data_IF_883330944558
#
_entry.id   IF_883330944558
#
_cell.length_a   1.000
_cell.length_b   1.000
_cell.length_c   1.000
_cell.angle_alpha   90.00
_cell.angle_beta   90.00
_cell.angle_gamma   90.00
#
_symmetry.space_group_name_H-M   'P 1'
#
loop_
_entity.id
_entity.type
_entity.pdbx_description
1 polymer ?
#
# COMPACT_ATOMS: atom_id res chain seq x y z
N UNK A 1 46.04 9.32 -62.85
CA UNK A 1 45.58 8.14 -62.95
C UNK A 1 45.48 7.93 -60.94
N UNK A 2 45.69 9.07 -60.44
CA UNK A 2 45.84 8.93 -58.58
C UNK A 2 44.27 8.90 -58.21
N UNK A 3 43.12 9.87 -58.78
CA UNK A 3 41.99 9.73 -57.79
C UNK A 3 41.10 8.23 -57.67
N UNK A 4 41.06 7.53 -58.56
CA UNK A 4 40.40 6.37 -58.82
C UNK A 4 41.10 5.48 -58.04
N UNK A 5 42.29 5.15 -57.71
CA UNK A 5 42.82 4.22 -56.45
C UNK A 5 42.26 4.63 -55.30
N UNK A 6 41.97 5.76 -54.89
CA UNK A 6 41.85 6.11 -53.55
C UNK A 6 40.32 5.59 -53.16
N UNK A 7 39.77 5.96 -53.93
CA UNK A 7 37.73 5.82 -54.23
C UNK A 7 37.77 3.92 -54.00
N UNK A 8 38.79 3.01 -54.52
CA UNK A 8 38.60 2.01 -54.13
C UNK A 8 38.77 1.73 -53.06
N UNK A 9 39.81 2.17 -52.13
CA UNK A 9 40.15 1.60 -51.21
C UNK A 9 39.76 1.91 -49.93
N UNK A 10 38.83 3.51 -50.32
CA UNK A 10 38.38 4.08 -49.11
C UNK A 10 36.60 2.58 -49.25
N UNK A 11 36.12 1.98 -50.31
CA UNK A 11 35.51 1.79 -50.93
C UNK A 11 35.28 0.31 -49.71
N UNK A 12 36.12 -0.40 -50.07
CA UNK A 12 37.23 -1.63 -49.48
C UNK A 12 37.10 -1.93 -47.98
N UNK A 13 37.87 -0.53 -47.66
CA UNK A 13 37.52 -0.23 -46.30
C UNK A 13 36.43 -0.08 -45.20
N UNK A 14 35.14 0.45 -46.40
CA UNK A 14 33.63 0.87 -45.76
C UNK A 14 33.22 -0.46 -45.51
N UNK A 15 33.40 -1.24 -46.50
CA UNK A 15 32.92 -2.91 -46.75
C UNK A 15 33.39 -3.88 -45.92
N UNK A 16 34.53 -3.49 -45.35
CA UNK A 16 35.16 -4.14 -44.45
C UNK A 16 35.17 -4.18 -43.03
N UNK A 17 34.58 -2.63 -42.49
CA UNK A 17 34.16 -1.89 -41.40
C UNK A 17 32.74 -2.19 -41.07
N UNK A 18 31.74 -2.43 -42.43
CA UNK A 18 30.30 -2.69 -41.97
C UNK A 18 30.52 -4.36 -42.03
N UNK A 19 31.00 -5.33 -42.79
CA UNK A 19 31.32 -6.68 -42.22
C UNK A 19 31.45 -7.05 -40.81
N UNK A 20 32.42 -6.17 -40.32
CA UNK A 20 33.02 -6.19 -39.16
C UNK A 20 31.91 -5.81 -38.00
N UNK A 21 31.09 -5.03 -38.62
CA UNK A 21 30.35 -4.03 -37.09
C UNK A 21 29.16 -5.15 -37.25
N UNK A 22 28.27 -5.89 -38.54
CA UNK A 22 27.64 -7.14 -38.57
C UNK A 22 28.01 -8.06 -37.80
N UNK A 23 29.21 -9.00 -38.01
CA UNK A 23 29.98 -9.89 -36.99
C UNK A 23 29.69 -9.43 -35.87
N UNK A 24 30.60 -8.27 -34.93
CA UNK A 24 30.28 -7.80 -33.74
C UNK A 24 28.78 -7.44 -33.68
N UNK A 25 27.82 -7.31 -34.40
CA UNK A 25 26.29 -7.63 -33.71
C UNK A 25 25.55 -9.02 -34.15
N UNK A 26 26.16 -10.13 -34.58
CA UNK A 26 26.14 -11.73 -35.13
C UNK A 26 26.95 -12.17 -33.83
N UNK A 27 28.24 -11.34 -33.14
CA UNK A 27 28.69 -12.13 -32.15
C UNK A 27 28.35 -11.30 -30.85
N UNK A 28 27.49 -10.61 -30.47
CA UNK A 28 27.00 -10.42 -29.06
C UNK A 28 26.19 -11.49 -28.93
N UNK A 29 27.01 -12.19 -27.18
CA UNK A 29 26.52 -13.15 -26.59
C UNK A 29 24.52 -13.16 -26.88
N UNK A 30 23.59 -13.88 -27.27
CA UNK A 30 22.66 -14.49 -26.99
C UNK A 30 22.78 -14.33 -25.40
N UNK A 31 21.86 -13.51 -24.81
CA UNK A 31 22.16 -13.22 -23.53
C UNK A 31 21.03 -14.37 -23.54
N UNK A 32 21.11 -15.69 -23.05
CA UNK A 32 20.19 -16.86 -22.91
C UNK A 32 19.03 -15.96 -21.88
N UNK A 33 17.90 -16.21 -22.62
CA UNK A 33 16.94 -15.64 -21.49
C UNK A 33 16.36 -15.90 -20.80
N UNK A 34 16.51 -15.54 -19.16
CA UNK A 34 16.69 -15.92 -18.21
C UNK A 34 15.11 -17.22 -18.26
N UNK A 35 15.26 -17.94 -17.44
CA UNK A 35 14.29 -19.00 -17.72
C UNK A 35 13.04 -18.33 -16.66
N UNK A 36 12.92 -17.63 -15.65
CA UNK A 36 12.34 -17.08 -14.88
C UNK A 36 12.72 -15.93 -14.14
N UNK A 37 11.28 -15.62 -13.56
CA UNK A 37 12.11 -14.21 -13.15
C UNK A 37 13.16 -14.41 -11.34
N UNK A 38 13.83 -13.66 -11.40
CA UNK A 38 14.52 -14.12 -10.31
C UNK A 38 13.78 -13.71 -8.85
N UNK A 39 12.73 -13.28 -8.27
CA UNK A 39 12.25 -13.87 -7.46
C UNK A 39 11.97 -15.23 -7.40
N UNK A 40 11.53 -16.02 -8.45
CA UNK A 40 11.45 -17.07 -8.30
C UNK A 40 12.51 -18.36 -8.34
N UNK A 41 13.60 -17.88 -8.09
CA UNK A 41 14.55 -18.51 -8.17
C UNK A 41 15.61 -18.99 -6.78
N UNK A 42 15.93 -19.94 -6.41
CA UNK A 42 17.14 -20.34 -5.45
C UNK A 42 18.60 -20.45 -5.96
N UNK A 43 19.55 -20.27 -5.21
CA UNK A 43 20.73 -20.35 -5.56
C UNK A 43 21.15 -21.97 -5.41
N UNK A 44 21.58 -22.45 -6.54
CA UNK A 44 21.98 -23.90 -6.70
C UNK A 44 23.71 -24.42 -7.26
N UNK A 45 24.89 -22.55 -6.76
CA UNK A 45 25.81 -23.38 -6.73
C UNK A 45 26.44 -24.38 -6.18
N UNK A 46 26.82 -24.30 -5.33
CA UNK A 46 26.17 -25.47 -3.97
C UNK A 46 25.66 -26.94 -4.18
N UNK A 47 24.95 -27.18 -5.21
CA UNK A 47 23.48 -28.40 -4.70
C UNK A 47 24.24 -29.42 -5.56
N UNK A 48 23.86 -30.55 -5.24
CA UNK A 48 23.78 -31.82 -5.81
C UNK A 48 23.49 -31.82 -7.15
N UNK A 49 24.36 -31.69 -7.99
CA UNK A 49 24.37 -32.16 -9.88
C UNK A 49 24.35 -33.98 -9.85
N UNK A 50 22.90 -33.62 -10.89
CA UNK A 50 22.79 -35.69 -10.84
C UNK A 50 23.29 -35.72 -12.33
N UNK A 51 23.22 -37.03 -13.11
CA UNK A 51 23.67 -37.17 -14.40
C UNK A 51 23.34 -36.29 -15.58
N UNK A 52 21.97 -36.44 -15.36
CA UNK A 52 20.88 -35.77 -16.23
C UNK A 52 21.16 -33.91 -16.60
N UNK A 53 22.04 -33.91 -15.65
CA UNK A 53 22.56 -32.54 -15.86
C UNK A 53 21.24 -31.54 -14.80
N UNK A 54 20.09 -31.97 -14.17
CA UNK A 54 19.54 -31.63 -13.15
C UNK A 54 20.18 -31.37 -11.31
N UNK A 55 19.94 -30.27 -11.33
CA UNK A 55 20.20 -29.99 -9.52
C UNK A 55 19.18 -30.44 -8.13
N UNK A 56 19.62 -30.87 -7.27
CA UNK A 56 18.34 -31.01 -6.41
C UNK A 56 18.82 -30.52 -5.13
N UNK A 57 17.80 -29.31 -4.46
CA UNK A 57 17.90 -28.21 -3.77
C UNK A 57 16.36 -28.83 -3.05
N UNK A 58 16.79 -28.87 -1.75
CA UNK A 58 15.83 -29.35 -0.18
C UNK A 58 14.60 -30.20 -0.83
N UNK A 59 14.94 -31.42 -1.33
CA UNK A 59 14.39 -32.67 -2.04
C UNK A 59 13.57 -32.29 -3.13
N UNK A 60 13.69 -30.98 -3.95
CA UNK A 60 13.13 -30.63 -5.33
C UNK A 60 14.31 -30.97 -6.22
N UNK A 61 14.14 -31.92 -7.37
CA UNK A 61 14.52 -31.71 -8.34
C UNK A 61 14.36 -30.81 -9.30
N UNK A 62 14.98 -29.71 -9.53
CA UNK A 62 15.55 -28.64 -10.50
C UNK A 62 15.73 -28.74 -11.98
N UNK A 63 14.96 -29.07 -13.53
CA UNK A 63 15.82 -29.20 -14.55
C UNK A 63 16.56 -28.42 -14.91
N UNK A 64 17.74 -28.83 -15.67
CA UNK A 64 18.98 -28.53 -16.29
C UNK A 64 18.02 -26.67 -17.13
N UNK A 65 17.22 -27.45 -17.81
CA UNK A 65 16.41 -26.12 -18.62
C UNK A 65 16.26 -24.90 -18.04
N UNK A 66 15.76 -24.84 -16.67
CA UNK A 66 15.53 -24.36 -15.78
C UNK A 66 16.75 -23.95 -15.04
N UNK A 67 17.45 -23.54 -15.48
CA UNK A 67 19.21 -23.34 -13.76
C UNK A 67 19.40 -22.62 -15.52
N UNK A 68 20.08 -21.11 -15.12
CA UNK A 68 20.78 -20.20 -15.34
C UNK A 68 21.78 -19.65 -14.46
N UNK A 69 22.83 -18.92 -15.54
CA UNK A 69 23.69 -18.13 -14.87
C UNK A 69 23.59 -16.54 -14.67
N UNK A 70 23.57 -16.34 -13.03
CA UNK A 70 23.55 -15.02 -12.98
C UNK A 70 24.35 -14.12 -12.43
N UNK A 71 24.82 -12.18 -12.56
CA UNK A 71 26.15 -11.91 -12.21
C UNK A 71 25.45 -11.00 -11.04
N UNK A 72 23.82 -11.38 -10.74
CA UNK A 72 23.27 -9.94 -10.31
C UNK A 72 22.80 -10.52 -8.86
N UNK A 73 22.34 -9.81 -7.85
CA UNK A 73 21.11 -10.09 -7.05
C UNK A 73 20.63 -8.91 -6.46
N UNK A 74 19.12 -9.24 -6.02
CA UNK A 74 18.62 -8.12 -5.16
C UNK A 74 18.55 -7.88 -3.54
N UNK A 75 19.12 -6.52 -3.21
CA UNK A 75 19.10 -6.27 -1.86
C UNK A 75 17.46 -6.14 -1.70
N UNK A 76 16.36 -5.53 -1.96
CA UNK A 76 15.22 -5.91 -2.13
C UNK A 76 14.36 -5.45 -3.59
N UNK A 77 13.20 -5.39 -3.84
CA UNK A 77 12.50 -5.81 -4.43
C UNK A 77 12.90 -4.66 -5.81
N UNK A 78 13.34 -3.62 -5.26
CA UNK A 78 13.70 -1.94 -6.23
C UNK A 78 15.25 -2.00 -6.52
N UNK A 79 16.63 -2.85 -5.49
CA UNK A 79 17.86 -2.55 -5.99
C UNK A 79 18.26 -3.91 -6.45
N UNK A 80 19.16 -4.07 -7.94
CA UNK A 80 19.84 -4.58 -8.74
C UNK A 80 21.39 -4.66 -8.19
N UNK A 81 21.92 -5.65 -7.90
CA UNK A 81 23.33 -5.40 -7.36
C UNK A 81 24.23 -6.27 -8.11
N UNK A 82 25.41 -5.95 -8.95
CA UNK A 82 26.05 -7.08 -9.82
C UNK A 82 26.88 -7.56 -8.76
N UNK A 83 27.18 -8.75 -8.82
CA UNK A 83 27.52 -9.85 -7.74
C UNK A 83 28.37 -10.70 -8.63
N UNK A 84 29.39 -12.01 -7.97
CA UNK A 84 30.27 -12.90 -8.47
C UNK A 84 29.31 -13.88 -9.65
N UNK A 85 29.31 -13.99 -10.39
CA UNK A 85 28.08 -14.76 -11.58
C UNK A 85 28.06 -16.45 -10.51
N UNK A 86 27.03 -16.48 -10.65
CA UNK A 86 26.70 -17.93 -9.85
C UNK A 86 25.30 -18.51 -10.35
N UNK A 87 25.36 -19.40 -10.16
CA UNK A 87 24.04 -20.81 -10.49
C UNK A 87 22.47 -20.18 -9.92
N UNK A 88 21.64 -20.14 -10.59
CA UNK A 88 20.00 -20.32 -9.75
C UNK A 88 18.95 -20.73 -10.18
N UNK A 89 18.34 -21.57 -9.62
CA UNK A 89 17.24 -22.27 -10.46
C UNK A 89 16.13 -21.90 -10.62
N UNK A 90 15.07 -22.15 -10.91
CA UNK A 90 13.54 -21.73 -10.96
C UNK A 90 12.63 -22.74 -10.06
N UNK A 91 12.74 -22.82 -9.06
CA UNK A 91 12.58 -23.73 -7.98
C UNK A 91 10.77 -23.57 -7.82
N UNK A 92 10.36 -21.90 -7.63
CA UNK A 92 8.63 -21.74 -7.76
C UNK A 92 7.72 -22.24 -8.76
N UNK A 93 8.80 -22.52 -10.10
CA UNK A 93 7.53 -23.55 -11.21
C UNK A 93 7.47 -24.77 -10.70
N UNK A 94 7.98 -25.43 -9.65
CA UNK A 94 7.92 -26.59 -9.45
C UNK A 94 7.17 -26.65 -8.29
N UNK A 95 7.73 -26.10 -6.82
CA UNK A 95 6.68 -25.94 -5.60
C UNK A 95 6.37 -24.58 -5.43
N UNK A 96 5.04 -23.97 -5.00
CA UNK A 96 5.03 -22.85 -4.87
C UNK A 96 5.70 -22.11 -3.60
N UNK A 97 6.03 -21.44 -4.17
CA UNK A 97 7.05 -20.43 -2.99
C UNK A 97 6.18 -19.31 -2.22
N UNK A 98 7.34 -19.48 -0.64
CA UNK A 98 6.20 -18.47 0.53
C UNK A 98 7.06 -17.67 0.44
N UNK A 99 7.45 -16.55 0.84
CA UNK A 99 8.61 -15.57 1.68
C UNK A 99 8.28 -15.39 3.00
N UNK A 100 9.26 -15.54 3.47
CA UNK A 100 9.67 -15.27 5.06
C UNK A 100 10.73 -13.84 4.98
N UNK A 101 9.96 -13.20 5.93
CA UNK A 101 10.56 -12.10 6.23
C UNK A 101 12.35 -11.76 6.76
N UNK A 102 13.07 -11.47 5.81
CA UNK A 102 14.13 -11.10 6.27
C UNK A 102 14.80 -10.40 7.01
N UNK A 103 15.33 -9.32 7.86
CA UNK A 103 15.60 -8.54 8.90
C UNK A 103 14.79 -7.47 9.27
N UNK A 104 13.20 -7.74 9.63
CA UNK A 104 11.87 -7.62 9.96
C UNK A 104 11.74 -7.42 11.26
N UNK A 105 11.84 -7.21 12.19
CA UNK A 105 12.28 -7.64 13.82
C UNK A 105 13.23 -8.92 14.02
N UNK A 106 13.13 -8.95 15.45
CA UNK A 106 14.35 -10.35 15.71
C UNK A 106 13.23 -11.53 15.61
N UNK A 107 12.05 -11.36 15.12
CA UNK A 107 11.48 -12.79 14.82
C UNK A 107 11.83 -13.74 13.53
N UNK A 108 12.75 -14.37 13.74
CA UNK A 108 12.88 -15.42 12.03
C UNK A 108 11.60 -16.42 12.49
N UNK A 109 10.85 -17.23 11.47
CA UNK A 109 10.53 -17.99 11.79
C UNK A 109 11.22 -19.46 11.83
N UNK A 110 10.27 -20.15 12.96
CA UNK A 110 10.90 -21.70 13.45
C UNK A 110 10.34 -22.74 12.50
N UNK A 111 11.03 -23.28 11.56
CA UNK A 111 10.96 -24.22 10.90
C UNK A 111 10.45 -25.21 11.42
N UNK A 112 10.19 -25.94 12.59
CA UNK A 112 10.00 -27.15 13.25
C UNK A 112 8.33 -26.41 14.00
N UNK A 113 8.02 -25.36 14.23
CA UNK A 113 6.91 -24.68 14.68
C UNK A 113 5.51 -23.94 13.53
N UNK A 114 5.62 -24.28 12.13
CA UNK A 114 5.14 -23.18 11.30
C UNK A 114 3.89 -24.09 10.85
N UNK A 115 3.02 -24.70 11.50
CA UNK A 115 1.79 -25.35 10.85
C UNK A 115 0.90 -23.51 10.93
N UNK A 116 -0.01 -23.57 9.62
CA UNK A 116 -0.81 -22.69 9.16
C UNK A 116 -2.06 -23.10 8.33
N UNK A 117 -3.24 -22.51 8.69
CA UNK A 117 -4.19 -22.94 7.79
C UNK A 117 -4.21 -22.10 6.29
N UNK A 118 -4.07 -23.23 5.72
CA UNK A 118 -4.51 -23.52 3.95
C UNK A 118 -5.67 -23.12 3.52
N UNK A 119 -5.98 -22.31 2.70
CA UNK A 119 -6.84 -22.92 2.15
C UNK A 119 -7.11 -23.53 0.23
N UNK A 120 -7.14 -24.47 0.09
CA UNK A 120 -6.93 -24.72 -1.19
C UNK A 120 -8.38 -24.32 -2.30
N UNK A 121 -7.76 -24.72 -3.93
CA UNK A 121 -8.95 -24.51 -4.81
C UNK A 121 -10.17 -24.97 -4.64
N UNK A 122 -10.46 -26.50 -3.82
CA UNK A 122 -12.27 -26.50 -3.26
C UNK A 122 -12.44 -26.00 -2.77
N UNK A 123 -11.79 -24.83 -1.82
CA UNK A 123 -12.77 -24.24 -0.84
C UNK A 123 -12.39 -25.04 0.47
N UNK A 124 -11.90 -26.15 0.74
CA UNK A 124 -11.52 -26.30 2.04
C UNK A 124 -10.25 -25.94 2.49
N UNK A 125 -10.11 -26.06 3.81
CA UNK A 125 -9.16 -25.27 4.91
C UNK A 125 -8.37 -25.90 6.05
N UNK A 126 -7.57 -26.57 5.94
CA UNK A 126 -6.93 -27.67 6.73
C UNK A 126 -5.49 -26.86 6.80
N UNK A 127 -4.90 -27.19 8.29
CA UNK A 127 -3.75 -26.78 9.07
C UNK A 127 -2.74 -27.66 8.27
N UNK A 128 -1.81 -27.39 7.41
CA UNK A 128 -0.60 -27.95 7.19
C UNK A 128 0.56 -27.16 7.76
N UNK A 129 2.07 -28.04 7.73
CA UNK A 129 3.01 -27.93 7.99
C UNK A 129 3.41 -26.78 6.40
N UNK A 130 3.89 -25.33 6.75
CA UNK A 130 4.61 -24.26 5.87
C UNK A 130 5.80 -24.55 5.11
N UNK A 131 6.06 -25.31 6.11
CA UNK A 131 7.77 -25.98 4.99
C UNK A 131 7.64 -27.11 4.41
N UNK A 132 6.73 -27.54 5.05
CA UNK A 132 6.27 -28.76 3.89
C UNK A 132 5.61 -28.41 2.72
N UNK A 133 4.32 -27.84 2.65
CA UNK A 133 3.84 -27.33 1.35
C UNK A 133 4.32 -26.39 0.79
N UNK A 134 5.32 -25.37 0.87
CA UNK A 134 5.97 -24.60 0.22
C UNK A 134 7.45 -24.54 0.23
N UNK A 135 8.33 -23.63 -0.77
CA UNK A 135 9.52 -23.75 -0.62
C UNK A 135 9.57 -22.24 0.01
N UNK A 136 10.35 -22.02 1.04
CA UNK A 136 10.38 -21.14 1.71
C UNK A 136 11.97 -20.33 1.25
N UNK A 137 11.29 -19.10 1.12
CA UNK A 137 12.25 -18.26 0.65
C UNK A 137 12.39 -17.02 2.06
N UNK A 138 13.80 -16.44 2.19
CA UNK A 138 14.15 -15.49 3.20
C UNK A 138 14.80 -14.24 2.67
N UNK A 139 13.62 -13.55 2.04
CA UNK A 139 13.41 -11.98 1.44
C UNK A 139 13.35 -10.73 2.35
N UNK A 140 13.57 -9.60 2.35
CA UNK A 140 13.18 -8.35 2.27
C UNK A 140 12.16 -7.58 1.48
N UNK A 141 10.99 -7.98 1.00
CA UNK A 141 10.45 -7.59 -0.06
C UNK A 141 10.38 -5.93 0.15
N UNK A 142 10.10 -5.56 0.56
CA UNK A 142 9.98 -3.66 0.71
C UNK A 142 10.48 -2.67 2.01
N UNK A 143 10.56 -1.38 2.10
CA UNK A 143 11.52 -1.21 3.03
C UNK A 143 10.39 -1.08 4.32
N UNK A 144 9.38 -0.70 4.18
CA UNK A 144 8.40 -0.52 5.32
C UNK A 144 7.13 -1.54 5.14
N UNK A 145 6.64 -2.17 6.31
CA UNK A 145 5.49 -3.22 6.01
C UNK A 145 4.87 -3.10 7.39
N UNK A 146 3.28 -3.61 7.45
CA UNK A 146 2.67 -3.60 8.34
C UNK A 146 2.24 -5.02 8.72
N UNK A 147 1.51 -5.72 10.07
CA UNK A 147 1.56 -6.71 10.32
C UNK A 147 -0.28 -6.53 10.31
N UNK A 148 -0.80 -7.88 9.53
CA UNK A 148 -2.18 -8.19 9.84
C UNK A 148 -2.44 -8.47 11.07
N UNK A 149 -2.83 -8.25 11.96
CA UNK A 149 -3.54 -8.97 12.86
C UNK A 149 -4.58 -9.10 13.26
N UNK A 150 -5.57 -10.12 13.60
CA UNK A 150 -6.72 -10.40 13.42
C UNK A 150 -7.76 -10.05 14.44
N UNK A 151 -6.74 -9.34 15.55
CA UNK A 151 -7.60 -8.37 16.48
C UNK A 151 -7.68 -6.94 16.06
N UNK A 152 -7.63 -6.61 14.86
CA UNK A 152 -7.70 -5.25 14.17
C UNK A 152 -8.86 -5.54 12.98
N UNK A 153 -9.95 -6.07 13.31
CA UNK A 153 -10.47 -6.48 11.75
C UNK A 153 -10.23 -7.10 11.05
N UNK A 154 -8.54 -7.21 10.72
CA UNK A 154 -8.45 -8.21 9.36
C UNK A 154 -8.30 -9.09 9.53
N UNK A 155 -9.14 -9.93 8.63
CA UNK A 155 -9.20 -11.88 8.15
C UNK A 155 -8.80 -12.05 7.18
N UNK A 156 -7.52 -12.80 6.81
CA UNK A 156 -6.80 -13.22 5.69
C UNK A 156 -6.56 -14.54 5.75
N UNK A 157 -6.66 -14.91 4.01
CA UNK A 157 -6.23 -16.15 4.16
C UNK A 157 -5.33 -16.27 2.74
N UNK A 158 -4.93 -17.40 3.59
CA UNK A 158 -3.24 -17.71 2.65
C UNK A 158 -3.37 -19.01 1.53
N UNK A 159 -3.67 -19.15 0.10
CA UNK A 159 -4.14 -20.04 -0.49
C UNK A 159 -2.74 -21.35 -0.67
N UNK A 160 -3.17 -22.46 -1.33
CA UNK A 160 -2.03 -23.09 -1.53
C UNK A 160 -1.24 -22.56 -2.74
N UNK A 161 -2.00 -21.62 -3.78
CA UNK A 161 -0.07 -21.04 -4.71
C UNK A 161 0.41 -19.99 -3.92
N UNK A 162 0.40 -19.67 -2.32
CA UNK A 162 0.99 -18.68 -2.11
C UNK A 162 0.02 -17.33 -2.46
N UNK A 163 -1.06 -17.08 -2.52
CA UNK A 163 -1.80 -15.69 -2.31
C UNK A 163 -2.15 -15.70 -1.59
N UNK A 164 -2.62 -14.18 -0.93
CA UNK A 164 -3.02 -13.75 0.33
C UNK A 164 -3.99 -12.94 0.07
N UNK A 165 -5.22 -13.37 0.24
CA UNK A 165 -6.68 -12.87 0.34
C UNK A 165 -7.04 -11.96 1.83
N UNK A 166 -6.98 -10.68 1.26
CA UNK A 166 -7.16 -9.50 2.52
C UNK A 166 -8.56 -9.39 2.24
N UNK A 167 -9.67 -9.70 3.55
CA UNK A 167 -11.25 -9.65 3.70
C UNK A 167 -11.48 -8.25 3.48
N UNK A 168 -10.82 -6.76 4.33
CA UNK A 168 -11.38 -5.40 4.29
C UNK A 168 -11.18 -4.68 3.22
N UNK A 169 -10.23 -5.04 2.97
CA UNK A 169 -10.06 -4.55 1.13
C UNK A 169 -10.34 -5.48 -0.09
N UNK A 170 -10.47 -6.53 0.20
CA UNK A 170 -11.44 -7.30 -0.42
C UNK A 170 -10.03 -7.44 -2.26
N UNK A 171 -8.67 -7.74 -1.82
CA UNK A 171 -7.76 -7.78 -2.63
C UNK A 171 -6.85 -8.86 -2.61
N UNK A 172 -6.43 -9.68 -3.49
CA UNK A 172 -5.73 -10.90 -3.78
C UNK A 172 -4.29 -9.94 -3.91
N UNK A 173 -3.10 -10.20 -2.90
CA UNK A 173 -2.16 -10.18 -3.04
C UNK A 173 -1.15 -11.36 -3.06
N UNK A 174 0.25 -10.92 -3.67
CA UNK A 174 0.72 -12.28 -4.77
C UNK A 174 1.82 -12.06 -3.71
N UNK A 175 2.98 -13.05 -4.01
CA UNK A 175 3.67 -12.78 -2.90
C UNK A 175 4.79 -11.89 -2.78
N UNK A 176 5.11 -11.14 -4.01
CA UNK A 176 5.29 -10.55 -4.40
C UNK A 176 5.70 -8.69 -3.46
N UNK A 177 3.93 -9.28 -2.47
CA UNK A 177 3.54 -7.64 -1.70
C UNK A 177 3.56 -8.52 -0.49
N UNK A 178 3.82 -9.33 -0.38
CA UNK A 178 4.25 -9.76 0.82
C UNK A 178 4.64 -10.86 1.65
N UNK A 179 5.10 -11.46 2.69
CA UNK A 179 6.26 -11.91 3.57
C UNK A 179 5.07 -12.88 4.80
N UNK A 180 5.44 -13.26 5.06
CA UNK A 180 5.44 -13.96 6.55
C UNK A 180 6.42 -14.14 7.53
N UNK A 181 6.13 -13.45 8.84
CA UNK A 181 7.03 -13.88 10.16
C UNK A 181 6.14 -14.38 11.51
N UNK A 182 6.85 -14.81 12.86
CA UNK A 182 6.44 -15.55 13.51
C UNK A 182 6.13 -14.11 14.06
N UNK A 183 4.81 -14.03 14.56
CA UNK A 183 4.78 -12.48 15.84
C UNK A 183 4.72 -13.31 17.50
N UNK A 184 4.87 -13.07 18.15
CA UNK A 184 4.47 -13.05 19.77
C UNK A 184 3.37 -12.52 20.15
N UNK A 185 2.36 -12.88 20.35
CA UNK A 185 1.49 -11.99 21.43
C UNK A 185 1.70 -11.00 22.58
N UNK A 186 1.45 -10.18 23.11
CA UNK A 186 1.98 -9.67 23.93
C UNK A 186 1.28 -9.63 25.43
N UNK A 187 -0.37 -10.34 24.98
CA UNK A 187 -1.28 -11.21 26.20
C UNK A 187 -0.83 -12.33 26.74
N UNK A 188 0.13 -12.92 25.78
CA UNK A 188 0.27 -14.33 25.64
C UNK A 188 1.90 -14.91 25.55
N UNK A 189 2.89 -14.87 26.92
CA UNK A 189 4.29 -14.72 26.40
C UNK A 189 4.15 -16.31 26.30
N UNK A 190 5.40 -16.22 25.09
CA UNK A 190 5.47 -17.56 24.83
C UNK A 190 4.45 -18.58 24.05
N UNK A 191 3.39 -17.59 23.52
CA UNK A 191 2.37 -17.94 21.94
C UNK A 191 2.73 -17.53 20.96
N UNK A 192 3.19 -17.96 20.06
CA UNK A 192 3.77 -17.39 18.84
C UNK A 192 2.42 -17.99 17.77
N UNK A 193 2.44 -17.00 16.42
CA UNK A 193 1.57 -17.33 15.41
C UNK A 193 2.20 -16.41 14.02
N UNK A 194 1.90 -17.55 13.03
CA UNK A 194 2.26 -16.92 11.53
C UNK A 194 1.20 -15.69 11.73
N UNK A 195 1.85 -14.35 11.14
CA UNK A 195 1.45 -13.60 10.56
C UNK A 195 1.83 -12.96 8.85
N UNK A 196 1.36 -12.71 8.55
CA UNK A 196 1.59 -12.09 6.53
C UNK A 196 1.92 -10.54 7.54
N UNK A 197 2.89 -10.18 7.10
CA UNK A 197 3.40 -8.50 6.51
C UNK A 197 3.16 -8.17 5.33
N UNK A 198 2.52 -7.39 5.24
CA UNK A 198 2.06 -6.27 3.87
C UNK A 198 3.05 -5.39 3.44
N UNK A 199 3.54 -5.28 2.62
CA UNK A 199 3.81 -3.94 1.69
C UNK A 199 3.07 -2.92 1.54
N UNK A 200 3.63 -1.91 2.66
CA UNK A 200 2.28 -0.48 2.46
C UNK A 200 2.65 0.05 0.72
N UNK A 201 1.61 -0.47 -0.06
CA UNK A 201 1.34 -0.19 -1.50
C UNK A 201 1.78 1.54 -0.92
N UNK A 202 2.78 2.47 -1.73
CA UNK A 202 3.36 3.91 -1.49
C UNK A 202 2.57 4.50 -2.01
N UNK A 203 2.41 4.03 -3.43
CA UNK A 203 1.61 4.80 -4.75
C UNK A 203 0.10 5.77 -4.17
N UNK A 204 -0.98 4.54 -4.19
CA UNK A 204 -2.40 5.07 -4.16
C UNK A 204 -2.42 5.84 -3.05
N UNK A 205 -2.57 4.77 -2.01
CA UNK A 205 -2.86 5.12 -0.25
C UNK A 205 -2.15 6.90 -0.14
N UNK A 206 -1.25 6.30 -0.05
CA UNK A 206 -0.22 7.95 0.32
C UNK A 206 -0.42 9.31 -0.28
N UNK A 207 -0.58 9.09 -1.32
CA UNK A 207 -0.83 9.64 -2.14
C UNK A 207 -2.21 10.59 -2.19
N UNK A 208 -3.14 9.71 -1.87
CA UNK A 208 -4.40 9.99 -1.57
C UNK A 208 -4.80 10.70 -0.06
N UNK A 209 -3.54 9.92 0.55
CA UNK A 209 -3.97 10.57 2.13
C UNK A 209 -2.97 12.11 2.17
N UNK A 210 -2.14 12.39 1.53
CA UNK A 210 -1.09 13.43 1.48
C UNK A 210 -1.99 14.37 0.92
N UNK A 211 -2.45 13.93 -0.81
CA UNK A 211 -3.87 15.29 -1.03
C UNK A 211 -4.69 15.75 -0.61
N UNK A 212 -5.00 14.44 -0.01
CA UNK A 212 -6.39 14.94 1.13
C UNK A 212 -5.79 16.06 2.27
N UNK A 213 -4.57 15.76 2.77
CA UNK A 213 -3.92 16.76 3.75
C UNK A 213 -3.66 18.12 3.53
N UNK A 214 -3.08 18.69 2.05
CA UNK A 214 -2.79 19.43 1.56
C UNK A 214 -4.04 20.31 1.46
N UNK A 215 -5.17 19.93 0.71
CA UNK A 215 -6.59 20.23 0.27
C UNK A 215 -6.96 20.84 1.60
N UNK A 216 -7.10 19.83 2.86
CA UNK A 216 -7.09 20.48 4.19
C UNK A 216 -6.57 21.84 4.57
N UNK A 217 -5.18 21.76 4.49
CA UNK A 217 -4.59 22.77 5.13
C UNK A 217 -4.87 24.13 3.95
N UNK A 218 -5.26 23.93 3.07
CA UNK A 218 -5.17 25.08 1.70
C UNK A 218 -7.10 25.38 2.03
N UNK A 219 -7.66 24.91 2.91
CA UNK A 219 -8.85 25.36 2.78
C UNK A 219 -9.24 26.20 4.28
N UNK A 220 -7.93 25.89 5.05
CA UNK A 220 -8.03 26.85 6.64
C UNK A 220 -8.24 28.48 6.88
N UNK A 221 -7.28 28.71 5.14
CA UNK A 221 -6.96 30.70 5.37
C UNK A 221 -8.55 30.33 4.93
N UNK A 222 -9.63 30.33 4.22
CA UNK A 222 -10.48 30.26 3.50
C UNK A 222 -12.33 30.11 4.92
N UNK A 223 -11.66 29.42 6.03
CA UNK A 223 -12.41 29.57 6.91
C UNK A 223 -12.12 30.07 8.03
N UNK A 224 -11.32 30.25 7.77
CA UNK A 224 -10.59 31.59 9.24
C UNK A 224 -11.67 33.30 8.25
N UNK A 225 -11.20 33.51 6.90
CA UNK A 225 -11.90 34.49 6.42
C UNK A 225 -13.18 34.69 6.62
N UNK A 226 -14.17 33.59 6.45
CA UNK A 226 -15.16 33.24 6.65
C UNK A 226 -15.82 33.62 8.10
N UNK A 227 -15.03 32.67 8.95
CA UNK A 227 -15.27 33.30 10.32
C UNK A 227 -15.15 34.76 10.33
N UNK A 228 -13.64 35.58 10.23
CA UNK A 228 -14.00 36.77 10.12
C UNK A 228 -14.97 38.03 9.81
N UNK A 229 -15.46 37.73 8.61
CA UNK A 229 -16.42 38.07 8.03
C UNK A 229 -17.88 38.14 8.72
N UNK A 230 -17.97 37.02 9.49
CA UNK A 230 -19.26 36.74 10.16
C UNK A 230 -19.15 37.58 11.45
N UNK A 231 -17.44 37.59 11.86
CA UNK A 231 -17.61 38.50 13.55
C UNK A 231 -17.92 39.90 13.34
N UNK A 232 -16.77 40.37 11.79
CA UNK A 232 -16.97 41.85 11.43
C UNK A 232 -18.24 42.55 11.43
N UNK A 233 -19.44 41.87 10.39
CA UNK A 233 -20.40 41.88 10.16
C UNK A 233 -21.38 42.09 10.93
N UNK A 234 -21.73 43.22 11.90
CA UNK A 234 -22.87 43.15 12.95
C UNK A 234 -24.83 42.58 12.71
N UNK A 235 -24.40 42.66 10.86
CA UNK A 235 -25.86 41.95 10.67
C UNK A 235 -26.34 40.77 10.45
N UNK A 236 -24.67 40.13 10.77
CA UNK A 236 -24.59 38.70 10.49
C UNK A 236 -24.31 37.88 12.13
N UNK A 237 -24.18 38.65 12.31
CA UNK A 237 -23.62 38.02 14.15
C UNK A 237 -24.85 37.77 14.75
N UNK A 238 -26.16 37.27 14.39
CA UNK A 238 -27.07 36.28 14.92
C UNK A 238 -26.98 35.32 15.20
N UNK A 239 -27.63 34.83 15.65
CA UNK A 239 -28.08 33.46 16.44
C UNK A 239 -27.27 31.95 15.37
N UNK A 240 -27.62 32.60 13.83
CA UNK A 240 -26.83 31.41 12.99
C UNK A 240 -25.84 32.34 12.93
N UNK A 241 -25.77 32.98 12.77
CA UNK A 241 -23.97 33.62 12.55
C UNK A 241 -22.92 32.93 13.42
N UNK A 242 -23.42 33.04 15.02
CA UNK A 242 -22.56 32.44 16.12
C UNK A 242 -22.75 31.40 15.88
N UNK A 243 -23.50 29.93 15.50
CA UNK A 243 -23.38 29.00 15.38
C UNK A 243 -22.66 28.36 14.31
N UNK A 244 -22.79 29.25 13.10
CA UNK A 244 -21.54 28.81 12.01
C UNK A 244 -20.23 29.17 12.01
N UNK A 245 -19.96 30.43 12.57
CA UNK A 245 -18.56 30.13 13.45
C UNK A 245 -18.20 29.29 14.26
N UNK A 246 -18.40 28.63 15.47
CA UNK A 246 -18.26 28.08 16.22
C UNK A 246 -18.54 26.73 15.96
N UNK A 247 -18.86 26.38 14.52
CA UNK A 247 -18.48 24.97 13.69
C UNK A 247 -17.29 25.09 12.69
N UNK A 248 -16.87 26.15 12.03
CA UNK A 248 -16.44 26.48 11.27
C UNK A 248 -14.73 26.38 12.10
N UNK A 249 -15.02 27.42 13.09
CA UNK A 249 -13.65 27.16 14.44
C UNK A 249 -13.35 25.55 14.60
N UNK A 250 -14.28 25.27 15.54
CA UNK A 250 -14.26 23.60 15.79
C UNK A 250 -13.59 22.84 14.36
N UNK A 251 -14.36 22.98 12.53
CA UNK A 251 -12.88 22.47 12.14
C UNK A 251 -11.90 23.45 11.60
N UNK A 252 -11.43 24.15 11.93
CA UNK A 252 -10.47 24.70 11.24
C UNK A 252 -9.61 24.10 12.45
N UNK A 253 -9.57 24.13 13.95
CA UNK A 253 -8.53 23.24 14.33
C UNK A 253 -8.29 21.89 13.96
N UNK A 254 -9.23 21.32 13.80
CA UNK A 254 -9.33 19.69 13.57
C UNK A 254 -8.69 19.91 12.18
N UNK A 255 -8.61 20.38 11.16
CA UNK A 255 -8.35 20.46 9.91
C UNK A 255 -6.87 20.81 9.98
N UNK A 256 -6.45 21.90 10.73
CA UNK A 256 -5.19 22.08 11.20
C UNK A 256 -4.14 20.73 11.39
N UNK A 257 -4.45 20.37 12.49
CA UNK A 257 -3.90 18.83 13.38
C UNK A 257 -4.28 17.37 12.51
N UNK A 258 -5.35 17.55 12.02
CA UNK A 258 -5.73 16.16 11.57
C UNK A 258 -4.12 16.03 10.02
N UNK A 259 -3.84 16.48 9.37
CA UNK A 259 -2.74 16.19 8.37
C UNK A 259 -1.51 15.83 9.00
N UNK A 260 -1.22 16.55 10.57
CA UNK A 260 0.14 16.24 10.68
C UNK A 260 0.29 14.75 11.11
N UNK A 261 -0.93 14.11 11.11
CA UNK A 261 -0.91 12.28 11.70
C UNK A 261 -0.56 11.82 10.28
N UNK A 262 -1.38 12.11 9.30
CA UNK A 262 -1.45 12.08 7.85
C UNK A 262 0.19 11.54 7.34
N UNK A 263 1.06 13.11 7.46
CA UNK A 263 2.59 12.88 6.94
C UNK A 263 3.46 12.36 7.82
N UNK A 264 2.88 11.96 9.08
CA UNK A 264 3.70 10.94 10.02
C UNK A 264 5.15 11.83 10.82
N UNK A 265 4.20 13.10 10.68
CA UNK A 265 5.54 13.95 11.62
C UNK A 265 5.75 13.85 13.34
N UNK A 266 4.68 13.31 13.38
CA UNK A 266 4.87 12.56 14.93
C UNK A 266 5.46 10.81 14.89
N UNK A 267 6.32 10.88 15.76
CA UNK A 267 6.56 9.06 15.81
C UNK A 267 5.59 7.99 16.33
N UNK A 268 5.14 7.05 15.34
CA UNK A 268 4.38 5.85 16.75
C UNK A 268 4.59 5.94 18.12
N UNK A 269 3.38 5.93 18.96
CA UNK A 269 3.58 5.87 20.10
C UNK A 269 3.54 7.23 20.81
N UNK A 270 4.55 8.38 20.47
CA UNK A 270 4.38 9.32 21.14
C UNK A 270 3.65 9.77 21.74
N UNK A 271 3.79 10.90 22.59
CA UNK A 271 2.81 11.45 23.20
C UNK A 271 2.76 12.70 22.47
N UNK A 272 2.67 13.18 21.56
CA UNK A 272 2.43 14.17 20.34
C UNK A 272 1.42 12.76 19.44
N UNK A 273 1.97 12.57 19.20
CA UNK A 273 0.53 11.14 18.44
C UNK A 273 -0.84 11.29 19.07
N UNK A 274 -0.38 11.00 20.48
CA UNK A 274 -1.43 10.46 21.37
C UNK A 274 -2.92 12.27 21.49
N UNK A 275 -1.60 12.94 21.73
CA UNK A 275 -2.58 14.34 22.11
C UNK A 275 -3.03 14.65 20.65
N UNK A 276 -2.70 14.73 19.49
CA UNK A 276 -3.20 15.32 18.14
C UNK A 276 -4.32 14.32 18.20
N UNK A 277 -4.51 12.87 17.85
CA UNK A 277 -5.28 12.07 17.62
C UNK A 277 -6.24 12.46 19.14
N UNK A 278 -6.71 12.62 20.36
CA UNK A 278 -7.27 13.05 20.89
C UNK A 278 -7.73 14.52 20.68
N UNK A 279 -6.98 15.31 20.63
CA UNK A 279 -7.61 16.52 20.00
C UNK A 279 -8.26 17.11 18.79
N UNK A 280 -7.87 16.04 17.79
CA UNK A 280 -8.72 15.71 16.56
C UNK A 280 -9.80 15.32 16.65
N UNK A 281 -10.29 14.36 17.45
CA UNK A 281 -11.43 13.22 17.87
C UNK A 281 -12.13 14.72 18.41
N UNK A 282 -11.81 15.34 19.54
CA UNK A 282 -12.50 16.46 20.11
C UNK A 282 -13.21 17.49 19.25
N UNK A 283 -12.47 18.01 18.58
CA UNK A 283 -13.01 19.25 17.37
C UNK A 283 -14.16 18.75 16.49
N UNK A 284 -13.59 17.46 15.84
CA UNK A 284 -14.53 16.60 14.97
C UNK A 284 -16.19 16.41 15.47
N UNK A 285 -15.64 15.89 16.95
CA UNK A 285 -17.53 15.65 17.82
C UNK A 285 -18.26 17.32 17.73
N UNK A 286 -17.11 18.38 18.39
CA UNK A 286 -17.85 19.45 18.21
C UNK A 286 -18.17 20.36 17.12
N UNK A 287 -17.66 20.06 15.99
CA UNK A 287 -18.11 20.61 14.81
C UNK A 287 -19.35 19.68 14.34
N UNK A 288 -19.54 18.01 14.44
CA UNK A 288 -20.58 17.98 14.71
C UNK A 288 -21.82 18.09 15.35
N UNK A 289 -21.06 18.68 16.66
CA UNK A 289 -22.26 19.27 18.30
C UNK A 289 -23.05 20.91 17.12
N UNK A 290 -22.19 21.14 16.87
CA UNK A 290 -22.40 22.91 16.29
C UNK A 290 -23.56 22.74 14.47
N UNK A 291 -22.53 21.64 14.01
CA UNK A 291 -23.69 21.65 12.49
C UNK A 291 -25.20 21.07 12.84
N UNK A 292 -25.11 20.07 13.87
CA UNK A 292 -26.66 19.51 14.31
C UNK A 292 -27.28 21.04 14.92
N UNK A 293 -26.82 21.85 15.61
CA UNK A 293 -27.29 23.26 16.67
C UNK A 293 -27.58 23.83 15.13
N UNK A 294 -27.00 24.30 14.27
CA UNK A 294 -26.95 25.17 12.83
C UNK A 294 -28.24 24.70 12.32
N UNK A 295 -28.58 23.19 12.53
CA UNK A 295 -29.68 22.56 11.26
C UNK A 295 -31.30 22.48 12.24
N UNK A 296 -31.28 22.56 13.28
CA UNK A 296 -32.04 22.54 14.65
C UNK A 296 -32.82 24.60 14.49
N UNK A 297 -31.51 25.50 14.47
CA UNK A 297 -31.76 26.86 14.42
C UNK A 297 -32.53 27.17 12.99
N UNK A 298 -31.80 26.59 11.96
CA UNK A 298 -32.59 26.66 10.34
C UNK A 298 -34.00 26.02 10.52
N UNK A 299 -34.51 24.82 10.99
CA UNK A 299 -35.43 24.18 11.33
C UNK A 299 -36.77 25.20 12.05
N UNK A 300 -36.14 25.17 12.96
CA UNK A 300 -36.71 26.50 13.99
C UNK A 300 -37.03 28.12 13.34
N UNK A 301 -36.64 28.51 12.26
CA UNK A 301 -36.57 29.52 11.77
C UNK A 301 -37.19 29.36 10.57
N UNK A 302 -37.18 28.24 9.65
CA UNK A 302 -38.41 28.51 8.64
C UNK A 302 -39.54 27.43 8.91
N UNK A 303 -39.72 27.34 10.19
CA UNK A 303 -41.26 26.70 11.13
C UNK A 303 -41.67 28.42 11.32
N UNK A 304 -41.05 28.47 12.14
CA UNK A 304 -41.58 30.22 12.44
C UNK A 304 -41.92 30.90 11.15
N UNK A 305 -41.16 31.35 9.77
CA UNK A 305 -41.27 32.23 9.18
C UNK A 305 -43.21 31.52 8.29
N UNK A 306 -43.08 30.19 8.51
CA UNK A 306 -44.56 29.32 7.75
C UNK A 306 -45.42 29.43 9.00
N UNK A 307 -45.12 28.96 10.11
CA UNK A 307 -46.21 29.35 11.02
C UNK A 307 -46.63 30.97 10.80
N UNK A 308 -46.17 32.49 10.57
CA UNK A 308 -46.63 33.53 10.56
C UNK A 308 -47.38 33.66 9.22
N UNK A 309 -46.80 33.44 8.15
CA UNK A 309 -47.40 33.37 7.03
C UNK A 309 -49.14 32.35 6.61
N UNK A 310 -48.73 31.46 7.36
CA UNK A 310 -50.26 31.00 7.64
C UNK A 310 -51.32 31.99 8.58
N UNK A 311 -50.79 32.42 9.68
CA UNK A 311 -51.42 32.96 10.58
C UNK A 311 -51.76 34.40 9.85
N UNK A 312 -50.96 34.81 9.35
CA UNK A 312 -51.46 36.24 8.31
C UNK A 312 -52.36 35.89 6.69
N UNK A 313 -52.34 34.99 6.25
CA UNK A 313 -53.21 34.44 5.72
C UNK A 313 -54.37 34.08 6.06
N UNK A 314 -54.47 33.73 7.11
CA UNK A 314 -55.67 33.30 7.98
C UNK A 314 -56.61 34.76 8.61
N UNK A 315 -55.75 35.58 9.23
CA UNK A 315 -56.27 37.07 9.06
C UNK A 315 -56.78 37.94 8.03
N UNK A 316 -55.96 38.06 7.35
CA UNK A 316 -56.34 37.99 5.81
C UNK A 316 -57.81 37.87 5.10
N UNK A 317 -58.01 36.29 5.85
CA UNK A 317 -59.05 35.58 5.01
C UNK A 317 -60.56 36.13 6.02
N UNK A 318 -60.41 36.03 7.26
CA UNK A 318 -60.93 36.59 8.23
C UNK A 318 -61.54 37.97 7.98
N UNK A 319 -60.76 38.48 7.79
CA UNK A 319 -60.90 40.35 7.79
C UNK A 319 -62.06 40.99 6.07
N UNK A 320 -61.86 39.53 5.77
CA UNK A 320 -62.75 39.92 4.17
C UNK A 320 -63.75 39.12 4.55
N UNK A 321 -64.51 38.06 5.39
CA UNK A 321 -65.62 37.35 5.51
C UNK A 321 -66.65 38.31 6.64
N UNK A 322 -66.33 39.15 7.52
CA UNK A 322 -66.31 40.45 8.26
C UNK A 322 -67.10 41.49 7.37
N UNK A 323 -67.23 41.25 6.25
CA UNK A 323 -66.90 42.80 5.30
C UNK A 323 -68.23 42.70 3.99
N UNK A 324 -68.55 41.56 4.28
CA UNK A 324 -69.98 41.11 3.29
C UNK A 324 -71.20 40.85 4.42
#
# INVERSE_FOLDING_TARGET
MHASSIYGHVLQCYGSLLMLGVIALILSPVNAKEPCDFFDTVNVTGDRRLTDGSYVHENVTIPAAQVAQYSYIYKYRGEKIEVEPHLRGCICHLKPCLNVCNGWGNMKLNRSESSLNITFLDGSTSLVDVAEQFVLQEQRICKEMYLLLPEDNFSWLLNEKAVLWEEVQNINRTKADFCVTQFEWPKASGQYSIQPAVCIETSEFVVKTQINGIVMWLSIPFMLLTIAVYLIIPELRKCNGKLLACWLSSLSIAYSIHPTLAFGIHTQYSIGCKLAGYSIYYFIMAAFLWHNAMSFDTWRTVRNITGLTIIHFVRSGASRLDRE
#
